data_IF_477596273673
#
_entry.id   IF_477596273673
#
_cell.length_a   1.000
_cell.length_b   1.000
_cell.length_c   1.000
_cell.angle_alpha   90.00
_cell.angle_beta   90.00
_cell.angle_gamma   90.00
#
_symmetry.space_group_name_H-M   'P 1'
#
loop_
_entity.id
_entity.type
_entity.pdbx_description
1 polymer ?
#
# COMPACT_ATOMS: atom_id res chain seq x y z
N UNK A 1 79.02 34.65 13.56
CA UNK A 1 78.85 34.44 14.88
C UNK A 1 77.44 35.12 15.52
N UNK A 2 76.01 33.87 15.76
CA UNK A 2 75.13 34.55 16.08
C UNK A 2 73.98 34.99 15.61
N UNK A 3 72.71 35.12 15.78
CA UNK A 3 71.97 33.83 16.87
C UNK A 3 70.72 33.94 15.92
N UNK A 4 69.83 32.71 16.14
CA UNK A 4 68.55 32.26 16.32
C UNK A 4 67.35 33.24 16.81
N UNK A 5 66.49 33.54 16.36
CA UNK A 5 65.18 33.47 16.73
C UNK A 5 63.90 33.21 16.26
N UNK A 6 63.43 31.89 16.33
CA UNK A 6 62.06 31.38 15.63
C UNK A 6 60.63 31.85 15.84
N UNK A 7 59.69 31.57 15.88
CA UNK A 7 58.24 31.15 16.56
C UNK A 7 57.35 32.34 15.63
N UNK A 8 56.11 31.96 15.19
CA UNK A 8 55.26 31.14 15.39
C UNK A 8 54.49 31.03 14.33
N UNK A 9 53.53 29.53 14.32
CA UNK A 9 52.56 29.11 13.30
C UNK A 9 51.43 29.29 14.18
N UNK A 10 50.23 30.38 13.01
CA UNK A 10 48.86 30.33 13.47
C UNK A 10 48.38 29.78 12.26
N UNK A 11 47.88 28.24 12.00
CA UNK A 11 47.14 27.90 11.72
C UNK A 11 45.49 27.63 12.08
N UNK A 12 44.97 28.42 11.58
CA UNK A 12 43.57 28.96 11.77
C UNK A 12 42.63 27.44 10.96
N UNK A 13 42.95 26.49 12.24
CA UNK A 13 42.03 25.51 12.16
C UNK A 13 40.33 25.60 12.41
N UNK A 14 40.09 26.22 10.80
CA UNK A 14 38.64 26.64 10.84
C UNK A 14 37.91 25.00 10.98
N UNK A 15 36.93 24.96 11.86
CA UNK A 15 36.29 23.87 12.13
C UNK A 15 34.87 24.08 11.35
N UNK A 16 35.17 24.16 9.74
CA UNK A 16 33.64 23.84 9.58
C UNK A 16 32.90 22.56 9.40
N UNK A 17 31.83 22.96 10.44
CA UNK A 17 30.56 22.42 10.99
C UNK A 17 29.76 21.58 9.79
N UNK A 18 30.26 20.73 9.06
CA UNK A 18 29.70 19.80 7.79
C UNK A 18 28.43 19.14 8.88
N UNK A 19 27.37 20.23 8.88
CA UNK A 19 26.32 19.33 9.19
C UNK A 19 25.68 18.31 8.03
N UNK A 20 26.26 17.04 8.23
CA UNK A 20 25.67 15.84 7.60
C UNK A 20 23.74 16.09 7.69
N UNK A 21 23.56 16.71 6.44
CA UNK A 21 22.37 16.52 6.06
C UNK A 21 22.29 14.85 5.84
N UNK A 22 21.63 13.79 6.75
CA UNK A 22 21.38 12.62 6.58
C UNK A 22 20.45 12.40 5.45
N UNK A 23 20.99 11.76 4.01
CA UNK A 23 19.71 11.60 3.04
C UNK A 23 19.16 10.22 3.25
N UNK A 24 18.31 10.32 3.86
CA UNK A 24 16.87 10.16 4.09
C UNK A 24 16.69 9.20 2.47
N UNK A 25 17.06 7.82 2.61
CA UNK A 25 16.70 7.26 1.44
C UNK A 25 15.18 7.59 0.94
N UNK A 26 14.97 8.31 -0.12
CA UNK A 26 13.83 8.68 -0.41
C UNK A 26 13.37 7.32 -1.38
N UNK A 27 12.18 6.97 -0.56
CA UNK A 27 11.95 5.59 -0.87
C UNK A 27 10.70 5.97 -2.23
N UNK A 28 10.59 5.93 -3.24
CA UNK A 28 9.65 5.79 -4.09
C UNK A 28 7.96 5.66 -3.44
N UNK A 29 7.52 6.95 -3.62
CA UNK A 29 5.90 6.43 -3.18
C UNK A 29 5.43 5.01 -3.96
N UNK A 30 4.28 4.42 -3.05
CA UNK A 30 3.76 3.62 -4.16
C UNK A 30 2.61 4.46 -4.99
N UNK A 31 3.07 4.15 -5.79
CA UNK A 31 2.14 4.75 -7.12
C UNK A 31 0.74 4.07 -7.29
N UNK A 32 0.06 4.29 -6.42
CA UNK A 32 -1.49 4.60 -6.17
C UNK A 32 -2.35 4.84 -7.60
N UNK A 33 -3.40 4.07 -7.84
CA UNK A 33 -4.21 4.30 -9.15
C UNK A 33 -3.53 4.82 -10.42
N UNK A 34 -2.44 4.36 -11.08
CA UNK A 34 -1.33 4.28 -12.05
C UNK A 34 -1.77 2.35 -12.64
N UNK A 35 -2.53 2.09 -13.40
CA UNK A 35 -2.59 1.56 -13.85
C UNK A 35 -1.34 0.64 -14.59
N UNK A 36 -1.42 -0.76 -14.93
CA UNK A 36 0.19 -0.93 -15.59
C UNK A 36 -0.25 -2.68 -16.33
N UNK A 37 0.02 -2.55 -17.27
CA UNK A 37 -0.22 -3.65 -18.20
C UNK A 37 1.08 -5.36 -17.37
N UNK A 38 0.53 -6.60 -17.58
CA UNK A 38 1.22 -7.30 -16.75
C UNK A 38 0.82 -8.93 -17.04
N UNK A 39 0.73 -9.90 -16.08
CA UNK A 39 1.17 -11.08 -16.21
C UNK A 39 0.43 -11.39 -14.42
N UNK A 40 -0.75 -12.51 -14.86
CA UNK A 40 -0.53 -12.89 -13.11
C UNK A 40 -0.59 -14.32 -13.27
N UNK A 41 -0.03 -14.69 -11.72
CA UNK A 41 0.37 -16.54 -11.76
C UNK A 41 -0.22 -16.58 -10.49
N UNK A 42 -1.12 -17.54 -9.94
CA UNK A 42 -1.26 -18.38 -8.66
C UNK A 42 -0.44 -18.80 -7.64
N UNK A 43 -0.19 -19.03 -6.28
CA UNK A 43 -0.32 -19.40 -5.66
C UNK A 43 -0.91 -19.82 -4.37
N UNK A 44 -0.67 -21.33 -3.63
CA UNK A 44 -1.58 -21.81 -2.36
C UNK A 44 -0.78 -22.48 -1.05
N UNK A 45 0.39 -21.14 -1.16
CA UNK A 45 1.29 -21.64 0.23
C UNK A 45 0.06 -21.22 1.62
N UNK A 46 0.75 -21.75 2.17
CA UNK A 46 0.89 -21.39 4.07
C UNK A 46 1.61 -21.45 4.80
N UNK A 47 1.43 -20.30 5.72
CA UNK A 47 2.52 -19.79 7.01
C UNK A 47 2.23 -18.27 6.99
N UNK A 48 3.77 -17.76 7.34
CA UNK A 48 4.06 -16.18 7.01
C UNK A 48 3.91 -15.53 5.84
N UNK A 49 3.45 -14.58 5.80
CA UNK A 49 3.95 -13.56 4.65
C UNK A 49 4.83 -12.77 4.42
N UNK A 50 5.21 -12.29 3.99
CA UNK A 50 6.46 -11.31 4.08
C UNK A 50 6.02 -9.83 4.46
N UNK A 51 4.54 -9.58 4.83
CA UNK A 51 4.28 -8.83 6.05
C UNK A 51 4.05 -9.23 7.44
N UNK A 52 4.70 -10.35 7.68
CA UNK A 52 5.12 -10.65 9.05
C UNK A 52 3.52 -11.29 9.46
N UNK A 53 2.82 -11.28 8.78
CA UNK A 53 1.22 -11.93 9.28
C UNK A 53 0.90 -12.90 8.47
N UNK A 54 0.06 -14.47 8.93
CA UNK A 54 0.00 -15.53 8.84
C UNK A 54 -1.02 -15.42 7.80
N UNK A 55 -0.62 -16.48 6.69
CA UNK A 55 -1.50 -16.79 5.38
C UNK A 55 -1.76 -18.00 4.86
N UNK A 56 -3.33 -17.84 4.64
CA UNK A 56 -3.12 -19.41 4.10
C UNK A 56 -4.01 -18.73 2.21
N UNK A 57 -2.95 -19.20 1.54
CA UNK A 57 -3.10 -18.72 0.02
C UNK A 57 -3.77 -19.56 -0.88
N UNK A 58 -4.09 -20.70 -0.17
CA UNK A 58 -5.11 -21.44 -0.75
C UNK A 58 -6.49 -21.01 -0.72
N UNK A 59 -6.98 -20.76 0.53
CA UNK A 59 -8.43 -20.37 1.40
C UNK A 59 -8.70 -19.28 1.32
N UNK A 60 -7.17 -17.87 1.38
CA UNK A 60 -7.54 -16.56 1.49
C UNK A 60 -7.52 -15.60 0.38
N UNK A 61 -8.28 -14.80 0.24
CA UNK A 61 -7.81 -14.01 -0.88
C UNK A 61 -6.91 -12.96 -0.92
N UNK A 62 -5.50 -12.83 -1.15
CA UNK A 62 -4.39 -11.70 -0.97
C UNK A 62 -3.63 -12.10 -2.25
N UNK A 63 -2.50 -11.17 -2.55
CA UNK A 63 -1.76 -10.94 -3.68
C UNK A 63 -0.47 -11.09 -2.70
N UNK A 64 0.41 -11.51 -3.48
CA UNK A 64 2.47 -11.44 -3.10
C UNK A 64 2.52 -10.36 -4.34
N UNK A 65 2.78 -9.27 -3.81
CA UNK A 65 3.50 -8.21 -4.80
C UNK A 65 4.98 -8.51 -5.12
N UNK A 66 5.25 -7.92 -6.25
CA UNK A 66 6.58 -8.24 -7.17
C UNK A 66 7.67 -7.80 -6.37
N UNK A 67 8.50 -8.01 -5.88
CA UNK A 67 10.12 -7.49 -5.64
C UNK A 67 10.31 -6.10 -5.26
N UNK A 68 10.22 -5.47 -7.00
CA UNK A 68 10.46 -4.41 -7.20
C UNK A 68 9.82 -3.02 -6.61
N UNK A 69 8.88 -3.84 -6.19
CA UNK A 69 7.78 -2.60 -5.53
C UNK A 69 7.91 -2.65 -4.05
N UNK A 70 9.31 -3.53 -3.33
CA UNK A 70 9.38 -3.65 -2.01
C UNK A 70 10.38 -2.52 -1.75
N UNK A 71 10.42 -1.85 -0.35
CA UNK A 71 11.18 -0.61 -0.51
C UNK A 71 12.03 -1.01 0.80
N UNK A 72 11.76 -1.58 1.68
CA UNK A 72 12.41 -1.31 3.05
C UNK A 72 13.11 -2.82 3.03
N UNK A 73 14.31 -3.08 3.89
CA UNK A 73 15.03 -3.96 4.09
C UNK A 73 14.11 -5.24 5.35
N UNK A 74 13.51 -4.85 6.25
CA UNK A 74 12.28 -5.93 6.85
C UNK A 74 11.38 -5.88 6.45
N UNK A 75 10.96 -7.02 5.27
CA UNK A 75 9.35 -6.34 4.41
C UNK A 75 8.18 -6.40 5.85
N UNK A 76 8.30 -6.72 6.80
CA UNK A 76 7.29 -6.88 7.26
C UNK A 76 6.52 -5.61 8.31
N UNK A 77 7.87 -4.45 7.69
CA UNK A 77 7.80 -2.77 7.96
C UNK A 77 7.48 -2.49 6.51
N UNK A 78 7.15 -2.16 5.43
CA UNK A 78 7.71 -2.17 4.18
C UNK A 78 5.93 -1.31 3.90
N UNK A 79 6.04 0.06 3.10
CA UNK A 79 4.52 0.54 3.09
C UNK A 79 3.73 -0.04 2.29
N UNK A 80 3.79 -1.30 1.44
CA UNK A 80 2.72 -2.46 0.93
C UNK A 80 2.07 -2.95 1.93
N UNK A 81 2.03 -3.46 3.22
CA UNK A 81 1.81 -4.09 4.14
C UNK A 81 0.56 -2.99 4.94
N UNK A 82 1.14 -1.96 4.54
CA UNK A 82 0.02 -1.17 5.88
C UNK A 82 -1.31 -0.77 5.03
N UNK A 83 -2.35 -1.46 4.92
CA UNK A 83 -3.58 -1.67 3.92
C UNK A 83 -3.33 -0.83 2.58
N UNK A 84 -2.34 -2.05 1.43
CA UNK A 84 -2.37 -1.93 -0.04
C UNK A 84 -3.25 -2.83 -0.29
N UNK A 85 -3.97 -2.57 -1.52
CA UNK A 85 -4.16 -3.80 -2.43
C UNK A 85 -3.84 -3.75 -3.71
N UNK A 86 -4.02 -4.65 -4.36
CA UNK A 86 -3.97 -4.66 -6.35
C UNK A 86 -5.27 -4.96 -6.36
N UNK A 87 -5.97 -4.05 -7.50
CA UNK A 87 -6.99 -3.86 -8.23
C UNK A 87 -6.85 -4.58 -9.34
N UNK A 88 -6.96 -5.81 -9.85
CA UNK A 88 -6.59 -6.34 -11.00
C UNK A 88 -8.29 -6.50 -11.97
N UNK A 89 -7.57 -5.91 -13.35
CA UNK A 89 -8.80 -6.02 -14.40
C UNK A 89 -8.34 -7.24 -15.00
N UNK A 90 -8.72 -8.33 -15.85
CA UNK A 90 -8.98 -9.08 -16.56
C UNK A 90 -10.29 -10.03 -17.27
N UNK A 91 -10.04 -9.53 -18.90
CA UNK A 91 -11.77 -10.25 -19.21
C UNK A 91 -13.01 -9.55 -19.27
N UNK A 92 -12.84 -8.34 -18.81
CA UNK A 92 -13.84 -7.55 -18.06
C UNK A 92 -14.16 -7.34 -16.69
N UNK A 93 -13.57 -8.37 -15.94
CA UNK A 93 -13.74 -8.82 -14.16
C UNK A 93 -12.91 -7.77 -14.14
N UNK A 94 -13.14 -7.52 -12.88
CA UNK A 94 -12.45 -7.03 -11.75
C UNK A 94 -12.24 -7.31 -10.25
N UNK A 95 -11.00 -7.66 -9.86
CA UNK A 95 -11.06 -8.07 -8.18
C UNK A 95 -10.30 -7.24 -7.53
N UNK A 96 -10.47 -6.83 -6.33
CA UNK A 96 -9.58 -5.76 -5.35
C UNK A 96 -8.76 -6.76 -4.14
N UNK A 97 -7.40 -6.98 -3.71
CA UNK A 97 -7.07 -8.02 -2.93
C UNK A 97 -5.91 -7.53 -3.05
N UNK A 98 -5.91 -7.57 -0.85
CA UNK A 98 -5.52 -7.00 -0.21
C UNK A 98 -3.68 -7.96 -0.74
N UNK A 99 -2.20 -6.92 -0.18
CA UNK A 99 -0.88 -7.22 -0.41
C UNK A 99 -0.79 -7.73 0.91
N UNK A 100 -0.35 -9.05 1.07
CA UNK A 100 0.07 -9.65 2.37
C UNK A 100 1.76 -10.65 1.73
N UNK A 101 1.63 -10.36 1.06
CA UNK A 101 3.34 -11.35 0.54
C UNK A 101 4.14 -10.80 -0.24
N UNK A 102 5.05 -10.79 -0.74
CA UNK A 102 6.43 -10.63 -1.66
C UNK A 102 6.66 -11.71 -2.69
N UNK A 103 6.21 -11.79 -3.85
CA UNK A 103 7.06 -12.86 -4.85
C UNK A 103 8.83 -12.44 -5.29
N UNK A 104 9.60 -12.71 -5.01
CA UNK A 104 10.71 -12.71 -5.15
C UNK A 104 11.31 -12.50 -6.17
N UNK A 105 10.69 -13.75 -6.97
CA UNK A 105 10.81 -14.17 -8.32
C UNK A 105 10.27 -13.33 -9.57
N UNK A 106 9.35 -12.60 -9.14
CA UNK A 106 7.97 -12.12 -9.86
C UNK A 106 8.82 -10.51 -10.46
N UNK A 107 8.73 -10.36 -11.79
CA UNK A 107 8.86 -9.02 -12.52
C UNK A 107 8.16 -8.32 -11.91
N UNK A 108 8.54 -6.95 -12.60
CA UNK A 108 7.82 -5.46 -12.12
C UNK A 108 6.32 -5.44 -12.65
N UNK A 109 5.70 -6.22 -13.59
CA UNK A 109 4.48 -6.39 -13.95
C UNK A 109 3.69 -7.71 -13.42
N UNK A 110 4.28 -8.67 -12.61
CA UNK A 110 3.79 -9.99 -12.58
C UNK A 110 3.55 -10.13 -11.10
N UNK A 111 2.34 -10.23 -11.19
CA UNK A 111 1.78 -10.26 -9.75
C UNK A 111 1.28 -11.98 -9.51
N UNK A 112 1.16 -12.30 -8.26
CA UNK A 112 1.58 -14.01 -7.86
C UNK A 112 0.05 -13.47 -7.12
N UNK A 113 -1.12 -14.04 -7.69
CA UNK A 113 -2.48 -14.03 -7.19
C UNK A 113 -2.96 -15.15 -6.03
N UNK A 114 -3.28 -15.24 -4.41
CA UNK A 114 -3.67 -16.19 -4.19
C UNK A 114 -4.78 -17.71 -4.91
N UNK A 115 -5.06 -18.94 -4.98
CA UNK A 115 -5.99 -19.81 -5.59
C UNK A 115 -6.81 -19.16 -6.00
N UNK A 116 -8.11 -18.63 -4.53
CA UNK A 116 -9.18 -18.07 -5.10
C UNK A 116 -9.30 -16.56 -5.55
N UNK A 117 -8.17 -16.03 -5.36
CA UNK A 117 -8.10 -15.15 -6.20
C UNK A 117 -8.02 -15.12 -7.49
N UNK A 118 -7.06 -15.66 -7.96
CA UNK A 118 -6.82 -15.80 -9.76
C UNK A 118 -8.23 -16.58 -9.73
N UNK A 119 -9.07 -17.35 -9.19
CA UNK A 119 -10.19 -18.37 -9.94
C UNK A 119 -11.04 -17.24 -10.10
N UNK A 120 -11.18 -16.56 -9.46
CA UNK A 120 -11.96 -15.14 -9.65
C UNK A 120 -12.30 -14.77 -11.42
N UNK A 121 -10.84 -14.67 -11.41
CA UNK A 121 -10.41 -14.39 -13.16
C UNK A 121 -10.20 -15.08 -13.81
N UNK A 122 -9.75 -16.02 -13.97
CA UNK A 122 -9.71 -17.21 -14.92
C UNK A 122 -9.10 -18.58 -14.34
N UNK A 123 -9.18 -19.72 -14.69
CA UNK A 123 -9.34 -21.19 -14.45
C UNK A 123 -7.67 -21.46 -14.20
N UNK A 124 -7.50 -21.58 -13.04
CA UNK A 124 -6.02 -22.36 -12.76
C UNK A 124 -5.61 -22.61 -13.09
N UNK A 125 -5.70 -23.61 -14.46
CA UNK A 125 -5.34 -24.95 -15.41
C UNK A 125 -4.62 -24.17 -16.40
N UNK A 126 -4.53 -22.36 -16.61
CA UNK A 126 -3.79 -21.75 -17.55
C UNK A 126 -2.76 -22.06 -16.98
N UNK A 127 -2.47 -21.40 -15.24
CA UNK A 127 -1.47 -21.42 -14.77
C UNK A 127 -0.80 -19.87 -14.58
N UNK A 128 -0.68 -19.47 -15.76
CA UNK A 128 -0.47 -17.85 -15.85
C UNK A 128 -1.45 -17.31 -17.24
N UNK A 129 -1.66 -16.04 -16.85
CA UNK A 129 -2.61 -15.23 -17.69
C UNK A 129 -1.71 -14.12 -17.79
N UNK A 130 -1.46 -13.65 -19.12
CA UNK A 130 -0.53 -12.37 -19.83
C UNK A 130 -1.95 -11.27 -20.08
N UNK A 131 -1.38 -10.13 -20.22
CA UNK A 131 -2.75 -9.11 -21.08
C UNK A 131 -3.48 -8.68 -19.70
N UNK A 132 -3.20 -9.05 -18.43
CA UNK A 132 -4.18 -8.14 -17.31
C UNK A 132 -3.60 -6.88 -17.19
N UNK A 133 -4.49 -5.91 -16.55
CA UNK A 133 -4.36 -4.85 -15.89
C UNK A 133 -4.40 -4.49 -14.92
N UNK A 134 -3.39 -3.96 -13.87
CA UNK A 134 -3.51 -3.98 -12.45
C UNK A 134 -2.95 -2.57 -11.85
N UNK A 135 -3.65 -2.41 -10.53
CA UNK A 135 -2.93 -1.22 -10.06
C UNK A 135 -3.27 -1.42 -8.79
N UNK A 136 -1.89 -0.16 -8.12
CA UNK A 136 -1.72 -0.36 -6.29
C UNK A 136 -3.58 0.51 -5.77
N UNK A 137 -3.97 0.15 -4.73
CA UNK A 137 -5.32 1.21 -4.29
C UNK A 137 -4.97 0.91 -2.78
N UNK A 138 -5.17 2.00 -2.33
CA UNK A 138 -5.50 2.18 -0.85
C UNK A 138 -6.63 1.83 0.07
N UNK A 139 -6.16 0.68 0.94
CA UNK A 139 -7.67 -0.25 1.14
C UNK A 139 -8.86 -0.26 1.09
N UNK A 140 -9.28 -0.95 0.24
CA UNK A 140 -10.91 -0.45 0.54
C UNK A 140 -11.52 -1.39 -1.07
N UNK A 141 -11.64 -2.26 -1.75
CA UNK A 141 -11.98 -2.78 -2.68
C UNK A 141 -12.34 -4.55 -1.83
N UNK A 142 -13.67 -4.17 -1.56
CA UNK A 142 -14.45 -5.39 -0.93
C UNK A 142 -14.87 -6.18 -2.69
N UNK A 143 -14.95 -6.76 -2.89
CA UNK A 143 -15.20 -7.49 -3.70
C UNK A 143 -17.03 -7.87 -3.97
N UNK A 144 -17.67 -6.88 -4.44
CA UNK A 144 -18.97 -6.53 -4.56
C UNK A 144 -19.76 -5.79 -5.07
N UNK A 145 -18.74 -4.43 -5.02
CA UNK A 145 -19.75 -2.80 -5.49
C UNK A 145 -18.55 -2.39 -6.49
N UNK A 146 -19.46 -1.98 -7.99
CA UNK A 146 -19.34 -1.41 -8.82
C UNK A 146 -19.61 0.11 -8.28
N UNK A 147 -18.90 1.24 -7.95
CA UNK A 147 -18.96 2.33 -7.43
C UNK A 147 -17.93 3.04 -7.16
N UNK A 148 -16.93 3.68 -8.51
CA UNK A 148 -16.35 4.99 -8.23
C UNK A 148 -14.95 5.08 -7.97
N UNK A 149 -14.33 5.49 -8.69
CA UNK A 149 -12.88 5.82 -7.89
C UNK A 149 -12.72 7.43 -7.00
N UNK A 150 -12.39 7.48 -6.06
CA UNK A 150 -12.63 8.19 -5.04
C UNK A 150 -11.60 7.90 -3.87
N UNK A 151 -10.09 8.48 -3.97
CA UNK A 151 -9.62 9.07 -3.23
C UNK A 151 -9.38 8.61 -1.70
N UNK A 152 -8.05 7.98 -1.55
CA UNK A 152 -7.04 7.88 -0.16
C UNK A 152 -6.55 9.15 0.24
N UNK A 153 -7.84 10.34 0.78
CA UNK A 153 -8.17 10.84 2.11
C UNK A 153 -8.32 12.32 1.52
N UNK A 154 -9.29 12.73 0.81
CA UNK A 154 -9.12 13.80 0.76
C UNK A 154 -11.49 14.04 0.34
N UNK A 155 -11.66 15.11 0.71
CA UNK A 155 -13.30 15.23 0.64
C UNK A 155 -13.68 15.46 -0.34
N UNK A 156 -13.02 16.02 -1.84
CA UNK A 156 -13.58 16.04 -3.06
C UNK A 156 -14.02 14.84 -3.40
N UNK A 157 -15.32 13.99 -3.54
CA UNK A 157 -15.70 13.05 -4.25
C UNK A 157 -15.92 12.06 -3.50
N UNK A 158 -15.96 11.72 -1.79
CA UNK A 158 -16.50 11.20 -1.01
C UNK A 158 -17.42 10.38 -1.13
N UNK A 159 -17.52 9.72 -1.06
CA UNK A 159 -19.21 8.93 -1.06
C UNK A 159 -19.70 9.06 -0.02
N UNK A 160 -21.35 8.59 -0.44
CA UNK A 160 -22.35 8.95 0.82
C UNK A 160 -22.12 7.54 2.09
N UNK A 161 -21.81 7.77 3.65
CA UNK A 161 -21.67 6.57 4.19
C UNK A 161 -23.43 6.05 3.85
N UNK A 162 -22.61 4.25 4.43
CA UNK A 162 -24.01 3.53 4.28
C UNK A 162 -23.54 2.37 5.09
N UNK A 163 -24.90 2.59 6.33
CA UNK A 163 -24.72 1.45 7.28
C UNK A 163 -24.52 0.05 7.34
N UNK A 164 -23.49 -0.29 7.90
CA UNK A 164 -22.88 -2.17 7.69
C UNK A 164 -22.25 -1.78 7.07
N UNK A 165 -21.11 -1.07 6.26
CA UNK A 165 -20.64 -1.32 5.24
C UNK A 165 -19.16 -0.95 5.70
N UNK A 166 -17.86 -1.77 5.03
CA UNK A 166 -16.65 -2.02 5.86
C UNK A 166 -15.99 -0.86 5.36
N UNK A 167 -15.60 -0.21 5.60
CA UNK A 167 -14.33 1.23 5.93
C UNK A 167 -13.10 0.72 6.11
N UNK A 168 -12.20 1.13 5.10
CA UNK A 168 -10.80 0.31 5.39
C UNK A 168 -10.34 1.85 6.23
N UNK A 169 -9.30 2.19 7.22
CA UNK A 169 -8.75 3.10 8.07
C UNK A 169 -8.03 3.89 6.71
N UNK A 170 -8.70 5.15 7.06
CA UNK A 170 -8.05 6.15 5.53
C UNK A 170 -9.67 6.55 4.69
N UNK A 171 -10.11 6.12 5.15
CA UNK A 171 -11.65 6.45 4.16
C UNK A 171 -12.23 7.51 4.45
N UNK A 172 -12.37 8.42 3.79
CA UNK A 172 -13.44 9.62 3.76
C UNK A 172 -14.91 9.04 3.37
N UNK A 173 -15.97 9.69 3.81
CA UNK A 173 -17.45 9.50 3.30
C UNK A 173 -18.06 10.72 4.20
N UNK A 174 -19.02 10.95 3.88
CA UNK A 174 -20.08 11.94 3.38
C UNK A 174 -21.42 11.35 4.27
N UNK A 175 -21.03 11.67 5.68
CA UNK A 175 -22.65 11.62 6.63
C UNK A 175 -24.01 12.02 6.20
N UNK A 176 -24.98 11.79 6.61
CA UNK A 176 -26.31 12.14 6.79
C UNK A 176 -26.16 13.80 6.73
N UNK A 177 -25.78 14.26 8.13
CA UNK A 177 -25.76 15.43 8.60
C UNK A 177 -24.87 16.16 7.69
N UNK A 178 -24.59 16.16 6.47
CA UNK A 178 -23.55 16.87 5.86
C UNK A 178 -21.70 16.86 5.64
N UNK A 179 -21.89 16.36 7.06
CA UNK A 179 -20.52 16.48 7.42
C UNK A 179 -19.48 15.67 6.41
N UNK A 180 -18.13 15.35 6.81
CA UNK A 180 -17.37 14.58 6.34
C UNK A 180 -16.59 13.60 7.64
N UNK A 181 -16.24 12.41 7.27
CA UNK A 181 -15.29 11.66 8.12
C UNK A 181 -14.97 10.44 7.50
N UNK A 182 -13.51 10.63 8.21
CA UNK A 182 -12.29 9.75 7.76
C UNK A 182 -12.41 8.62 9.09
N UNK A 183 -12.16 7.44 8.37
CA UNK A 183 -12.22 6.55 9.14
C UNK A 183 -10.95 6.42 10.19
N UNK A 184 -10.43 6.38 11.26
CA UNK A 184 -9.05 5.94 12.23
C UNK A 184 -8.64 4.70 12.10
N UNK A 185 -9.79 3.61 12.25
CA UNK A 185 -9.38 2.17 12.12
C UNK A 185 -10.16 1.30 10.70
N UNK A 186 -10.09 0.47 10.71
CA UNK A 186 -11.16 -0.25 10.05
C UNK A 186 -12.21 -0.85 10.86
N UNK A 187 -13.49 -0.17 10.06
CA UNK A 187 -14.52 -0.34 10.81
C UNK A 187 -15.84 -1.19 9.60
N UNK A 188 -16.64 -1.81 10.52
CA UNK A 188 -17.35 -2.90 9.92
C UNK A 188 -18.65 -2.35 9.97
N UNK A 189 -18.80 -0.93 9.86
CA UNK A 189 -20.56 -0.06 9.64
C UNK A 189 -21.10 0.70 10.51
N UNK A 190 -20.24 0.58 11.88
CA UNK A 190 -20.60 1.86 12.37
C UNK A 190 -21.11 3.08 12.01
N UNK A 191 -21.96 4.24 12.51
CA UNK A 191 -22.52 5.11 12.29
C UNK A 191 -21.16 6.33 12.74
N UNK A 192 -20.65 7.34 11.70
CA UNK A 192 -19.47 7.96 12.45
C UNK A 192 -19.80 9.01 13.25
N UNK A 193 -21.07 9.00 13.85
CA UNK A 193 -21.76 10.02 15.18
C UNK A 193 -21.74 9.17 16.39
N UNK A 194 -21.96 8.29 16.13
CA UNK A 194 -21.95 7.06 17.79
C UNK A 194 -20.37 7.12 18.10
N UNK A 195 -19.71 6.46 16.70
CA UNK A 195 -18.61 5.63 17.69
C UNK A 195 -17.39 6.56 16.87
N UNK A 196 -16.96 7.70 17.97
CA UNK A 196 -16.07 8.25 17.45
C UNK A 196 -14.39 7.33 17.75
N UNK A 197 -14.80 6.05 18.06
CA UNK A 197 -12.75 5.16 17.92
C UNK A 197 -13.06 4.63 16.33
N UNK A 198 -13.87 4.81 15.46
CA UNK A 198 -13.50 4.52 14.33
C UNK A 198 -13.81 5.49 13.33
N UNK A 199 -14.21 6.77 14.03
CA UNK A 199 -14.38 7.79 13.04
C UNK A 199 -13.96 9.02 13.85
N UNK A 200 -13.70 10.12 12.84
CA UNK A 200 -13.31 11.13 13.24
C UNK A 200 -13.85 12.76 12.24
N UNK A 201 -14.34 13.57 12.95
CA UNK A 201 -15.11 14.29 11.83
C UNK A 201 -13.57 15.56 10.99
N UNK A 202 -13.81 15.19 9.96
CA UNK A 202 -13.00 15.36 8.39
C UNK A 202 -13.12 16.75 8.20
N UNK A 203 -12.50 18.27 8.56
CA UNK A 203 -12.73 19.25 7.45
C UNK A 203 -12.16 19.74 6.24
N UNK A 204 -12.79 20.02 5.36
CA UNK A 204 -12.73 20.23 4.28
C UNK A 204 -13.75 21.64 3.98
#
# INVERSE_FOLDING_TARGET
MGKSFGRWATALLGATLFTALGAGTSHAAIPFDQPRSGKMTWYNDKGTGACGTPIDAAGQELVAAPAAWWSTGNPNSDPLCNGVSVQVTYNGRTITVPVRDKCPSCGSGHIDLSLPAFHKLASPDLGVVSGITWKFVGGGGNPGNPGNPGNPGGCSGAPAWTAGTWYPAGAVVKYRNGGHYIAEHGNPGYDPTVSTWYWEPRSC
#
